data_IF_649697031406
#
_entry.id   IF_649697031406
#
_cell.length_a   1.000
_cell.length_b   1.000
_cell.length_c   1.000
_cell.angle_alpha   90.00
_cell.angle_beta   90.00
_cell.angle_gamma   90.00
#
_symmetry.space_group_name_H-M   'P 1'
#
loop_
_entity.id
_entity.type
_entity.pdbx_description
1 polymer ?
#
# COMPACT_ATOMS: atom_id res chain seq x y z
N UNK A 1 16.58 -21.23 -42.09
CA UNK A 1 15.79 -22.15 -40.79
C UNK A 1 15.30 -21.84 -39.81
N UNK A 2 14.76 -22.60 -38.82
CA UNK A 2 14.02 -22.02 -37.50
C UNK A 2 14.93 -20.97 -37.08
N UNK A 3 16.43 -21.37 -36.58
CA UNK A 3 17.30 -20.76 -35.98
C UNK A 3 17.84 -19.29 -36.55
N UNK A 4 17.88 -19.10 -38.05
CA UNK A 4 18.15 -17.85 -38.55
C UNK A 4 16.82 -16.80 -38.79
N UNK A 5 15.38 -17.38 -38.73
CA UNK A 5 14.11 -16.46 -38.57
C UNK A 5 14.12 -15.72 -37.19
N UNK A 6 14.47 -16.66 -36.27
CA UNK A 6 14.01 -16.57 -34.63
C UNK A 6 15.40 -15.33 -34.43
N UNK A 7 16.92 -15.80 -35.32
CA UNK A 7 17.85 -14.25 -35.04
C UNK A 7 17.46 -13.47 -35.68
N UNK A 8 16.72 -13.14 -36.65
CA UNK A 8 16.48 -12.09 -37.14
C UNK A 8 15.45 -11.54 -36.89
N UNK A 9 14.48 -12.01 -35.84
CA UNK A 9 13.44 -11.38 -35.05
C UNK A 9 13.85 -10.80 -34.31
N UNK A 10 15.06 -11.42 -33.53
CA UNK A 10 15.78 -10.97 -31.94
C UNK A 10 14.79 -11.94 -31.18
N UNK A 11 13.55 -13.30 -31.34
CA UNK A 11 13.26 -14.14 -30.39
C UNK A 11 14.25 -15.36 -29.86
N UNK A 12 13.84 -16.09 -29.39
CA UNK A 12 14.07 -17.36 -28.95
C UNK A 12 13.97 -18.32 -29.61
N UNK A 13 14.78 -19.06 -29.87
CA UNK A 13 14.46 -20.66 -30.25
C UNK A 13 13.45 -21.47 -29.50
N UNK A 14 12.36 -21.73 -29.50
CA UNK A 14 11.66 -22.84 -28.40
C UNK A 14 11.70 -24.13 -28.79
N UNK A 15 12.14 -25.01 -27.92
CA UNK A 15 12.72 -26.36 -28.04
C UNK A 15 11.58 -27.41 -29.25
N UNK A 16 10.04 -26.89 -28.63
CA UNK A 16 9.45 -27.62 -30.36
C UNK A 16 8.08 -26.63 -30.09
N UNK A 17 7.76 -27.06 -31.09
CA UNK A 17 5.85 -26.02 -31.40
C UNK A 17 5.29 -25.91 -30.42
N UNK A 18 5.11 -24.85 -29.74
CA UNK A 18 4.43 -24.32 -29.02
C UNK A 18 2.54 -23.34 -29.53
N UNK A 19 2.01 -24.51 -30.46
CA UNK A 19 0.49 -23.83 -31.17
C UNK A 19 -0.55 -24.39 -29.79
N UNK A 20 -0.89 -25.59 -29.23
CA UNK A 20 -1.44 -25.46 -28.13
C UNK A 20 -0.73 -25.04 -26.83
N UNK A 21 0.46 -24.77 -26.60
CA UNK A 21 1.20 -25.04 -25.26
C UNK A 21 1.30 -23.44 -24.75
N UNK A 22 0.12 -23.58 -24.24
CA UNK A 22 -0.04 -21.40 -23.65
C UNK A 22 0.24 -21.08 -22.80
N UNK A 23 1.19 -21.87 -22.04
CA UNK A 23 1.80 -21.22 -20.50
C UNK A 23 2.53 -19.99 -20.47
N UNK A 24 3.22 -20.20 -21.59
CA UNK A 24 4.47 -18.48 -21.80
C UNK A 24 3.73 -17.18 -21.64
N UNK A 25 1.89 -17.37 -22.56
CA UNK A 25 1.38 -16.12 -22.62
C UNK A 25 0.29 -16.38 -21.24
N UNK A 26 -0.32 -17.08 -20.79
CA UNK A 26 -0.63 -17.20 -19.40
C UNK A 26 0.38 -16.51 -18.12
N UNK A 27 1.66 -17.24 -18.39
CA UNK A 27 2.29 -16.55 -17.29
C UNK A 27 2.42 -15.00 -17.49
N UNK A 28 2.26 -14.59 -19.16
CA UNK A 28 2.57 -12.64 -19.02
C UNK A 28 1.38 -12.36 -18.38
N UNK A 29 0.18 -12.48 -18.76
CA UNK A 29 -0.86 -12.50 -18.45
C UNK A 29 -1.02 -12.46 -16.66
N UNK A 30 -0.44 -13.34 -16.03
CA UNK A 30 -0.64 -13.65 -14.57
C UNK A 30 0.58 -12.11 -13.75
N UNK A 31 1.79 -12.40 -14.53
CA UNK A 31 2.93 -11.44 -14.28
C UNK A 31 2.09 -9.63 -14.41
N UNK A 32 1.20 -9.64 -15.58
CA UNK A 32 0.68 -8.22 -15.25
C UNK A 32 -0.69 -8.09 -14.27
N UNK A 33 -1.01 -9.10 -14.30
CA UNK A 33 -1.95 -9.08 -13.01
C UNK A 33 -1.35 -8.71 -11.57
N UNK A 34 -0.32 -9.49 -11.35
CA UNK A 34 0.09 -9.18 -10.02
C UNK A 34 0.85 -7.65 -10.03
N UNK A 35 1.13 -6.72 -11.31
CA UNK A 35 1.70 -5.71 -11.36
C UNK A 35 0.41 -4.88 -11.03
N UNK A 36 -0.98 -4.83 -11.74
CA UNK A 36 -1.92 -4.18 -11.49
C UNK A 36 -2.41 -4.11 -10.07
N UNK A 37 -2.16 -5.58 -9.55
CA UNK A 37 -2.58 -5.71 -8.26
C UNK A 37 -1.61 -4.79 -7.14
N UNK A 38 -0.44 -4.54 -7.10
CA UNK A 38 0.79 -3.63 -6.53
C UNK A 38 0.37 -2.17 -6.85
N UNK A 39 -0.47 -2.18 -7.87
CA UNK A 39 -0.68 -0.64 -8.56
C UNK A 39 -1.75 -0.30 -7.16
N UNK A 40 -3.22 -1.30 -7.85
CA UNK A 40 -4.65 -1.26 -6.62
C UNK A 40 -3.79 -0.71 -5.19
N UNK A 41 -3.21 -1.81 -4.87
CA UNK A 41 -3.00 -1.33 -3.33
C UNK A 41 -3.10 -0.15 -3.26
N UNK A 42 -1.59 0.60 -4.15
CA UNK A 42 -1.42 1.91 -3.77
C UNK A 42 -2.20 3.04 -3.68
N UNK A 43 -2.70 2.85 -4.84
CA UNK A 43 -4.30 3.02 -5.00
C UNK A 43 -5.26 3.46 -4.17
N UNK A 44 -5.30 2.23 -3.22
CA UNK A 44 -6.48 1.85 -2.49
C UNK A 44 -5.90 2.91 -0.89
N UNK A 45 -4.46 2.67 -0.49
CA UNK A 45 -3.73 3.16 0.63
C UNK A 45 -4.01 5.10 0.27
N UNK A 46 -3.95 5.63 -1.01
CA UNK A 46 -4.19 6.58 -1.30
C UNK A 46 -5.65 7.28 -1.16
N UNK A 47 -6.23 6.66 -1.73
CA UNK A 47 -8.06 7.15 -1.67
C UNK A 47 -8.00 6.97 0.31
N UNK A 48 -7.60 6.31 1.06
CA UNK A 48 -7.93 6.61 2.48
C UNK A 48 -7.59 7.71 2.84
N UNK A 49 -6.54 7.86 2.92
CA UNK A 49 -5.20 8.91 3.39
C UNK A 49 -5.89 10.05 2.70
N UNK A 50 -6.72 10.24 1.87
CA UNK A 50 -7.73 11.23 1.20
C UNK A 50 -8.38 11.55 1.51
N UNK A 51 -9.47 10.80 2.46
CA UNK A 51 -10.38 10.92 3.04
C UNK A 51 -10.48 12.09 3.43
N UNK A 52 -11.62 13.01 3.82
CA UNK A 52 -12.31 14.28 4.62
C UNK A 52 -11.57 14.34 6.10
N UNK A 53 -12.30 13.47 6.41
CA UNK A 53 -11.63 12.68 8.04
C UNK A 53 -10.01 12.54 7.94
N UNK A 54 -9.15 12.64 7.56
CA UNK A 54 -7.87 11.84 7.39
C UNK A 54 -6.89 13.06 6.91
N UNK A 55 -7.09 13.63 5.51
CA UNK A 55 -6.39 14.03 4.71
C UNK A 55 -4.86 14.78 5.24
N UNK A 56 -4.56 13.17 5.16
CA UNK A 56 -2.97 12.74 5.49
C UNK A 56 -1.92 12.78 3.84
N UNK A 57 -2.53 12.48 2.81
CA UNK A 57 -1.82 12.32 1.70
C UNK A 57 -3.17 12.99 0.23
N UNK A 58 -2.70 13.71 -0.33
CA UNK A 58 -3.32 13.43 -1.57
C UNK A 58 -2.45 13.33 -3.40
N UNK A 59 -2.99 13.11 -4.19
CA UNK A 59 -3.13 13.61 -5.51
C UNK A 59 -2.33 14.44 -5.25
N UNK A 60 -1.31 14.11 -6.71
CA UNK A 60 -0.84 15.75 -7.65
C UNK A 60 -1.91 16.69 -7.79
N UNK A 61 -1.71 18.25 -7.20
CA UNK A 61 -2.96 19.26 -7.58
C UNK A 61 -3.13 19.70 -8.87
N UNK A 62 -3.85 19.55 -9.68
CA UNK A 62 -3.99 20.83 -11.14
C UNK A 62 -5.07 21.21 -11.11
N UNK A 63 -5.10 22.61 -11.54
CA UNK A 63 -6.59 23.17 -11.52
C UNK A 63 -7.33 22.46 -12.59
N UNK A 64 -9.00 22.50 -12.15
CA UNK A 64 -10.30 21.81 -12.71
C UNK A 64 -9.93 20.41 -12.17
N UNK A 65 -8.61 19.49 -11.92
CA UNK A 65 -8.61 17.77 -11.94
C UNK A 65 -9.25 17.73 -10.92
N UNK A 66 -10.27 16.78 -10.68
CA UNK A 66 -10.76 16.23 -9.39
C UNK A 66 -11.73 17.14 -8.95
N UNK A 67 -12.25 18.33 -9.47
CA UNK A 67 -13.51 19.32 -9.16
C UNK A 67 -14.52 18.87 -9.97
N UNK A 68 -15.56 19.75 -8.96
CA UNK A 68 -16.93 19.16 -9.14
C UNK A 68 -17.57 20.98 -9.28
N UNK A 69 -18.85 20.64 -10.47
CA UNK A 69 -18.91 22.22 -11.46
C UNK A 69 -20.07 22.73 -10.22
N UNK A 70 -20.42 22.02 -9.26
CA UNK A 70 -20.86 22.62 -7.50
C UNK A 70 -20.54 22.88 -6.43
N UNK A 71 -19.28 22.32 -6.53
CA UNK A 71 -18.04 22.01 -5.17
C UNK A 71 -17.02 22.67 -5.52
N UNK A 72 -16.90 23.57 -5.18
CA UNK A 72 -15.32 24.46 -5.61
C UNK A 72 -14.28 23.65 -5.07
N UNK A 73 -14.60 23.16 -3.38
CA UNK A 73 -13.41 23.05 -2.53
C UNK A 73 -13.79 21.29 -3.01
N UNK A 74 -14.04 20.50 -4.01
CA UNK A 74 -14.12 18.84 -3.53
C UNK A 74 -12.64 18.68 -4.62
N UNK A 75 -12.10 18.00 -4.10
CA UNK A 75 -11.01 17.31 -5.01
C UNK A 75 -10.69 15.67 -4.58
N UNK A 76 -11.43 14.98 -5.49
CA UNK A 76 -11.48 13.69 -6.12
C UNK A 76 -9.93 13.04 -6.40
N UNK A 77 -10.39 11.74 -6.16
CA UNK A 77 -8.31 11.14 -6.19
C UNK A 77 -8.52 10.60 -7.83
N UNK A 78 -8.84 11.07 -8.48
CA UNK A 78 -8.68 10.62 -9.65
C UNK A 78 -8.19 9.67 -10.33
N UNK A 79 -6.61 9.65 -10.54
CA UNK A 79 -5.75 8.66 -10.90
C UNK A 79 -6.12 7.05 -9.74
N UNK A 80 -6.34 7.11 -8.57
CA UNK A 80 -6.85 6.37 -7.80
C UNK A 80 -7.82 5.32 -8.39
N UNK A 81 -9.16 6.40 -8.92
CA UNK A 81 -10.39 5.77 -9.09
C UNK A 81 -9.62 4.64 -10.47
N UNK A 82 -9.33 5.47 -11.42
CA UNK A 82 -8.81 5.09 -13.01
C UNK A 82 -7.68 3.84 -12.13
N UNK A 83 -7.15 3.38 -11.58
CA UNK A 83 -5.82 2.79 -10.98
C UNK A 83 -7.36 1.10 -10.67
N UNK A 84 -7.89 1.97 -9.91
CA UNK A 84 -9.08 0.77 -8.97
C UNK A 84 -9.77 0.32 -9.85
N UNK A 85 -10.43 0.82 -10.78
CA UNK A 85 -11.33 0.11 -12.07
C UNK A 85 -10.19 -0.96 -13.07
N UNK A 86 -9.14 -0.20 -13.70
CA UNK A 86 -8.39 -1.13 -14.23
C UNK A 86 -8.36 -2.26 -13.86
N UNK A 87 -7.07 -2.31 -12.69
CA UNK A 87 -6.64 -3.28 -12.07
C UNK A 87 -7.73 -4.56 -11.55
N UNK A 88 -8.93 -3.78 -11.39
CA UNK A 88 -10.45 -4.86 -11.27
C UNK A 88 -10.38 -5.81 -12.75
N UNK A 89 -10.20 -5.23 -13.55
CA UNK A 89 -10.82 -5.52 -14.96
C UNK A 89 -9.65 -6.56 -15.36
N UNK A 90 -8.28 -6.16 -15.31
CA UNK A 90 -7.10 -7.01 -15.58
C UNK A 90 -7.47 -8.39 -15.09
N UNK A 91 -7.47 -8.27 -13.53
CA UNK A 91 -7.94 -9.83 -13.41
C UNK A 91 -8.64 -10.97 -13.47
N UNK A 92 -10.16 -10.53 -14.17
CA UNK A 92 -11.19 -10.85 -14.42
C UNK A 92 -10.31 -11.24 -16.25
N UNK A 93 -9.50 -10.33 -16.85
CA UNK A 93 -9.02 -10.94 -18.11
C UNK A 93 -7.65 -11.79 -17.89
N UNK A 94 -7.09 -11.81 -16.78
CA UNK A 94 -6.09 -12.68 -16.70
C UNK A 94 -6.89 -14.22 -16.28
N UNK A 95 -8.09 -14.34 -15.33
CA UNK A 95 -8.62 -15.54 -15.46
C UNK A 95 -8.91 -16.08 -16.43
N UNK A 96 -9.38 -15.63 -17.69
CA UNK A 96 -9.79 -15.51 -18.85
C UNK A 96 -8.62 -15.92 -20.00
N UNK A 97 -7.83 -15.51 -19.89
CA UNK A 97 -6.44 -16.31 -20.38
C UNK A 97 -5.70 -17.63 -19.48
N UNK A 98 -5.97 -17.97 -17.86
CA UNK A 98 -5.91 -19.05 -17.68
C UNK A 98 -6.81 -20.68 -18.36
N UNK A 99 -8.09 -19.73 -18.39
CA UNK A 99 -9.12 -20.77 -19.41
C UNK A 99 -8.74 -20.63 -20.83
N UNK A 100 -8.26 -20.28 -21.30
CA UNK A 100 -7.49 -20.47 -22.39
C UNK A 100 -6.73 -21.44 -22.69
N UNK A 101 -5.75 -21.85 -21.61
CA UNK A 101 -4.88 -22.99 -21.78
C UNK A 101 -4.87 -24.36 -21.86
N UNK A 102 -6.37 -24.64 -22.13
CA UNK A 102 -7.18 -25.74 -22.35
C UNK A 102 -7.39 -25.61 -23.92
N UNK A 103 -6.45 -26.62 -24.70
CA UNK A 103 -6.70 -26.26 -26.09
C UNK A 103 -6.43 -27.52 -26.71
N UNK A 104 -7.89 -27.99 -27.40
CA UNK A 104 -7.87 -29.27 -28.53
C UNK A 104 -6.46 -29.06 -29.28
N UNK A 105 -6.02 -30.80 -29.13
CA UNK A 105 -4.78 -31.37 -29.96
C UNK A 105 -3.88 -30.57 -30.07
N UNK A 106 -3.86 -29.99 -31.59
CA UNK A 106 -2.57 -29.13 -32.05
C UNK A 106 -2.49 -27.80 -32.70
N UNK A 107 -4.16 -27.54 -33.07
CA UNK A 107 -4.80 -25.88 -32.75
C UNK A 107 -6.43 -26.62 -32.28
N UNK A 108 -6.23 -24.98 -31.27
CA UNK A 108 -7.67 -24.92 -30.78
C UNK A 108 -9.04 -24.51 -31.66
N UNK A 109 -10.11 -24.83 -31.31
CA UNK A 109 -11.48 -24.18 -31.80
C UNK A 109 -12.28 -23.43 -30.95
N UNK A 110 -11.72 -22.20 -30.65
CA UNK A 110 -11.97 -21.37 -29.75
C UNK A 110 -11.12 -20.60 -28.31
N UNK A 111 -10.92 -21.72 -27.55
CA UNK A 111 -9.95 -21.07 -26.31
C UNK A 111 -8.74 -20.25 -27.32
N UNK A 112 -7.89 -20.53 -28.22
CA UNK A 112 -7.11 -19.62 -28.60
C UNK A 112 -8.01 -18.11 -28.88
N UNK A 113 -8.86 -18.12 -29.13
CA UNK A 113 -9.31 -16.83 -29.88
C UNK A 113 -9.38 -15.66 -28.33
N UNK A 114 -9.96 -16.57 -27.35
CA UNK A 114 -9.76 -15.57 -26.20
C UNK A 114 -8.41 -14.96 -26.05
N UNK A 115 -7.52 -15.46 -26.13
CA UNK A 115 -6.04 -14.69 -26.05
C UNK A 115 -6.09 -13.71 -26.86
N UNK A 116 -6.92 -13.22 -27.97
CA UNK A 116 -7.05 -12.28 -29.13
C UNK A 116 -7.57 -10.90 -28.26
N UNK A 117 -8.67 -11.27 -27.84
CA UNK A 117 -9.84 -10.29 -26.99
C UNK A 117 -8.68 -10.19 -25.33
N UNK A 118 -8.48 -11.05 -25.07
CA UNK A 118 -8.02 -10.43 -23.50
C UNK A 118 -6.61 -10.44 -23.43
N UNK A 119 -5.71 -10.56 -24.04
CA UNK A 119 -3.96 -10.23 -24.03
C UNK A 119 -4.12 -8.77 -24.00
N UNK A 120 -4.61 -8.29 -25.47
CA UNK A 120 -4.09 -6.68 -25.59
C UNK A 120 -4.52 -5.66 -24.73
N UNK A 121 -6.22 -6.28 -24.19
CA UNK A 121 -6.45 -5.43 -23.03
C UNK A 121 -5.93 -5.38 -21.66
N UNK A 122 -5.33 -6.44 -21.13
CA UNK A 122 -4.33 -6.72 -20.52
C UNK A 122 -3.26 -5.74 -20.11
N UNK A 123 -2.69 -5.86 -21.45
CA UNK A 123 -1.24 -4.93 -21.60
C UNK A 123 -2.14 -3.19 -21.70
N UNK A 124 -3.27 -3.06 -22.51
CA UNK A 124 -3.75 -1.53 -22.09
C UNK A 124 -4.21 -1.45 -21.08
N UNK A 125 -4.72 -1.73 -20.26
CA UNK A 125 -5.24 -1.70 -18.62
C UNK A 125 -4.16 -1.64 -17.87
N UNK A 126 -3.08 -2.32 -18.13
CA UNK A 126 -1.96 -2.61 -17.22
C UNK A 126 -1.42 -1.68 -17.14
N UNK A 127 -0.95 -1.17 -18.46
CA UNK A 127 -0.27 0.33 -19.04
C UNK A 127 -0.80 1.52 -18.45
N UNK A 128 -2.01 1.65 -18.04
CA UNK A 128 -2.79 2.85 -18.02
C UNK A 128 -2.78 2.99 -16.37
N UNK A 129 -2.82 1.80 -16.09
CA UNK A 129 -2.50 1.88 -14.06
C UNK A 129 -1.32 2.02 -13.84
N UNK A 130 -0.23 1.63 -14.69
CA UNK A 130 1.00 2.12 -14.29
C UNK A 130 1.18 3.83 -14.42
N UNK A 131 0.76 3.93 -15.29
CA UNK A 131 1.34 5.06 -16.15
C UNK A 131 0.50 6.31 -15.11
N UNK A 132 -1.26 6.43 -14.47
CA UNK A 132 -1.53 6.84 -13.08
C UNK A 132 -0.70 6.61 -11.92
N UNK A 133 -0.38 5.59 -11.57
CA UNK A 133 0.40 4.99 -10.36
C UNK A 133 1.70 5.75 -10.41
N UNK A 134 2.56 5.94 -11.83
CA UNK A 134 3.77 6.67 -11.67
C UNK A 134 3.19 8.39 -11.51
N UNK A 135 2.69 8.62 -12.44
CA UNK A 135 1.77 10.50 -12.06
C UNK A 135 1.57 10.48 -10.75
N UNK A 136 0.59 9.74 -9.87
CA UNK A 136 0.45 9.70 -8.51
C UNK A 136 1.45 9.71 -7.62
N UNK A 137 2.33 8.83 -8.12
CA UNK A 137 3.42 8.54 -6.75
C UNK A 137 4.53 9.87 -7.17
N UNK A 138 4.77 10.32 -7.90
CA UNK A 138 5.86 11.23 -8.63
C UNK A 138 5.64 12.62 -8.06
N UNK A 139 3.91 13.41 -7.75
CA UNK A 139 3.51 13.94 -7.31
C UNK A 139 2.55 14.30 -5.79
N UNK A 140 2.75 12.97 -5.59
CA UNK A 140 2.15 12.77 -4.40
C UNK A 140 2.08 14.29 -2.79
N UNK A 141 1.30 14.86 -2.44
CA UNK A 141 1.43 15.31 -1.29
C UNK A 141 1.14 14.97 -0.20
N UNK A 142 1.95 15.32 0.84
CA UNK A 142 2.29 14.74 1.96
C UNK A 142 2.16 16.02 3.22
N UNK A 143 0.58 15.79 3.85
CA UNK A 143 0.53 16.73 5.32
C UNK A 143 1.22 16.44 6.64
N UNK A 144 2.51 16.77 7.06
CA UNK A 144 3.05 15.96 7.96
C UNK A 144 2.12 16.75 9.45
N UNK A 145 1.82 17.91 9.16
CA UNK A 145 0.87 18.17 10.11
C UNK A 145 -0.22 17.66 10.27
N UNK A 146 -0.82 17.27 9.17
CA UNK A 146 -2.29 16.52 9.48
C UNK A 146 -2.15 14.73 10.15
N UNK A 147 -0.95 14.27 9.39
CA UNK A 147 -0.52 13.28 10.71
C UNK A 147 -0.61 13.22 11.91
N UNK A 148 0.83 13.98 12.22
CA UNK A 148 0.51 14.62 13.70
C UNK A 148 -0.38 14.95 14.89
N UNK A 149 -1.38 15.17 13.78
CA UNK A 149 -2.46 15.51 14.64
C UNK A 149 -3.28 14.89 14.77
N UNK A 150 -3.55 13.90 13.66
CA UNK A 150 -4.54 12.88 13.04
C UNK A 150 -3.59 11.47 14.66
N UNK A 151 -2.64 11.45 14.97
CA UNK A 151 -1.67 10.36 15.76
C UNK A 151 -2.44 11.03 17.48
N UNK A 152 -2.96 11.93 17.39
CA UNK A 152 -3.76 12.32 18.77
C UNK A 152 -5.11 12.69 19.07
N UNK A 153 -5.92 12.46 17.79
CA UNK A 153 -7.54 11.99 18.03
C UNK A 153 -7.87 11.20 19.20
N UNK A 154 -6.72 10.39 19.23
CA UNK A 154 -6.90 9.16 20.74
C UNK A 154 -6.22 9.62 21.91
N UNK A 155 -5.83 10.46 22.06
CA UNK A 155 -5.87 11.67 23.18
C UNK A 155 -4.77 10.69 23.88
N UNK A 156 -3.64 10.37 22.96
CA UNK A 156 -2.19 9.35 23.67
C UNK A 156 -2.31 7.82 23.72
N UNK A 157 -3.82 7.05 23.39
CA UNK A 157 -4.20 5.91 23.46
C UNK A 157 -3.45 5.06 23.12
N UNK A 158 -3.25 5.86 21.56
CA UNK A 158 -2.16 4.43 20.46
C UNK A 158 -0.74 4.38 20.98
N UNK A 159 -0.15 4.87 22.11
CA UNK A 159 0.76 4.85 22.47
C UNK A 159 0.83 4.27 24.14
N UNK A 160 -0.38 3.19 24.61
CA UNK A 160 -0.24 2.83 25.30
C UNK A 160 0.85 1.68 25.59
N UNK A 161 1.14 1.27 24.85
CA UNK A 161 2.71 -0.08 24.55
C UNK A 161 4.20 0.78 24.88
N UNK A 162 4.13 1.97 24.51
CA UNK A 162 5.14 2.89 24.49
C UNK A 162 5.45 2.87 26.22
N UNK A 163 4.26 3.96 26.51
CA UNK A 163 4.21 3.83 27.94
C UNK A 163 4.82 2.43 28.84
N UNK A 164 4.01 1.70 28.34
CA UNK A 164 3.80 0.24 29.77
C UNK A 164 5.16 -0.29 29.27
N UNK A 165 5.65 -0.18 28.10
CA UNK A 165 6.99 -0.64 28.10
C UNK A 165 8.29 0.17 28.84
N UNK A 166 8.30 1.70 28.72
CA UNK A 166 8.62 2.37 29.43
C UNK A 166 8.89 2.16 30.91
N UNK A 167 7.75 1.72 31.60
CA UNK A 167 7.33 1.90 32.99
C UNK A 167 7.97 0.35 33.30
N UNK A 168 7.89 -0.62 32.34
CA UNK A 168 8.01 -2.18 32.58
C UNK A 168 9.37 -2.45 33.59
N UNK A 169 10.61 -1.74 33.12
CA UNK A 169 11.97 -1.80 34.15
C UNK A 169 11.61 -1.23 35.22
N UNK A 170 10.74 -0.41 36.06
CA UNK A 170 10.90 0.12 36.61
C UNK A 170 9.58 -0.75 38.03
N UNK A 171 8.08 -0.70 37.42
CA UNK A 171 7.14 -1.61 38.23
C UNK A 171 7.34 -2.73 37.75
N UNK A 172 7.97 -3.75 37.00
CA UNK A 172 7.83 -5.19 36.40
C UNK A 172 6.87 -5.62 35.11
N UNK A 173 6.93 -5.83 34.19
CA UNK A 173 6.11 -5.96 33.15
C UNK A 173 4.67 -6.41 33.40
N UNK A 174 4.42 -7.31 33.92
CA UNK A 174 2.80 -7.09 34.05
C UNK A 174 1.89 -6.10 35.11
N UNK A 175 2.49 -5.49 36.10
CA UNK A 175 2.05 -4.46 36.74
C UNK A 175 2.22 -3.27 36.03
N UNK A 176 3.14 -2.71 35.15
CA UNK A 176 2.90 -2.02 34.28
C UNK A 176 1.49 -1.81 32.98
N UNK A 177 1.72 -2.98 32.65
CA UNK A 177 0.24 -3.30 31.84
C UNK A 177 -0.66 -3.27 32.25
N UNK A 178 -1.18 -3.60 33.55
CA UNK A 178 -2.17 -3.31 34.68
C UNK A 178 -2.75 -2.11 34.84
N UNK A 179 -1.45 -1.48 35.19
CA UNK A 179 -2.15 -0.16 35.75
C UNK A 179 -1.92 0.87 34.52
N UNK A 180 -1.48 0.97 33.03
CA UNK A 180 -1.58 1.33 32.11
C UNK A 180 -3.26 1.08 31.54
N UNK A 181 -3.17 0.03 31.94
CA UNK A 181 -4.33 -0.43 31.23
C UNK A 181 -5.73 0.04 32.15
N UNK A 182 -5.87 0.35 33.66
CA UNK A 182 -6.27 1.25 33.97
C UNK A 182 -6.79 2.57 33.93
N UNK A 183 -6.06 2.90 34.00
CA UNK A 183 -5.67 5.02 33.35
C UNK A 183 -6.05 4.80 31.47
N UNK A 184 -5.77 3.69 30.86
CA UNK A 184 -6.40 3.62 29.67
C UNK A 184 -8.20 3.48 29.58
N UNK A 185 -8.25 2.81 30.80
CA UNK A 185 -9.65 3.38 30.85
C UNK A 185 -10.65 4.60 31.30
N UNK A 186 -9.60 5.13 32.08
CA UNK A 186 -10.17 6.32 32.70
C UNK A 186 -10.31 7.26 31.11
N UNK A 187 -9.22 7.05 30.75
CA UNK A 187 -8.98 8.28 29.59
C UNK A 187 -10.28 8.32 28.28
N UNK A 188 -10.63 6.79 28.35
CA UNK A 188 -11.98 6.73 27.50
C UNK A 188 -13.07 7.24 27.93
N UNK A 189 -13.26 6.96 29.77
CA UNK A 189 -14.59 7.35 29.93
C UNK A 189 -14.63 9.21 30.55
N UNK A 190 -13.54 9.59 30.88
CA UNK A 190 -13.31 11.14 30.66
C UNK A 190 -12.88 11.77 29.56
N UNK A 191 -12.37 11.11 28.61
CA UNK A 191 -11.65 11.99 27.52
C UNK A 191 -10.98 13.07 27.88
N UNK A 192 -10.10 13.10 29.03
CA UNK A 192 -8.51 13.45 29.31
C UNK A 192 -7.01 13.07 28.59
N UNK A 193 -6.49 13.85 27.78
CA UNK A 193 -5.65 13.31 27.98
C UNK A 193 -4.47 12.30 28.43
N UNK A 194 -4.14 10.89 28.00
CA UNK A 194 -3.31 9.93 28.77
C UNK A 194 -2.20 10.38 29.22
N UNK A 195 -1.15 11.53 28.78
CA UNK A 195 -0.30 12.36 29.40
C UNK A 195 -0.68 12.62 31.41
N UNK A 196 -1.72 13.17 31.51
CA UNK A 196 -2.60 14.00 32.60
C UNK A 196 -2.65 12.85 33.51
N UNK A 197 -3.69 12.18 33.12
CA UNK A 197 -3.87 11.29 33.82
C UNK A 197 -2.49 9.72 34.39
N UNK A 198 -1.47 9.98 33.64
CA UNK A 198 -0.85 9.30 33.93
C UNK A 198 0.42 9.77 34.79
N UNK A 199 0.22 11.26 34.69
CA UNK A 199 1.05 12.18 35.62
C UNK A 199 0.31 11.82 37.22
N UNK A 200 -1.10 12.16 37.03
CA UNK A 200 -1.49 12.01 38.25
C UNK A 200 -1.84 10.86 39.17
N UNK A 201 -1.45 9.61 38.29
CA UNK A 201 -1.39 8.02 38.83
C UNK A 201 -0.37 8.07 40.25
N UNK A 202 -0.97 7.60 41.36
CA UNK A 202 -0.19 7.82 42.18
C UNK A 202 0.94 6.65 42.21
N UNK A 203 0.96 5.37 41.39
CA UNK A 203 1.75 4.54 41.43
C UNK A 203 2.74 5.16 40.29
N UNK A 204 2.20 5.21 39.31
CA UNK A 204 2.99 5.72 38.37
C UNK A 204 4.09 6.93 38.49
N UNK A 205 3.59 7.59 38.89
CA UNK A 205 4.46 9.00 39.79
C UNK A 205 5.37 8.85 40.67
N UNK A 206 5.32 7.51 41.62
CA UNK A 206 6.96 7.12 42.02
C UNK A 206 8.10 6.86 41.17
N UNK A 207 7.58 6.13 39.79
CA UNK A 207 8.39 5.92 38.90
C UNK A 207 9.02 6.17 38.17
N UNK A 208 8.14 7.33 37.47
CA UNK A 208 8.40 8.18 36.20
C UNK A 208 8.01 9.96 36.46
N UNK A 209 8.96 10.68 36.10
CA UNK A 209 8.22 11.84 36.06
C UNK A 209 7.41 12.32 34.78
N UNK A 210 6.35 13.59 35.51
CA UNK A 210 6.03 13.92 33.63
C UNK A 210 6.60 13.93 32.66
N UNK A 211 8.21 14.58 32.58
CA UNK A 211 8.80 14.46 31.15
C UNK A 211 9.22 13.56 30.82
N UNK A 212 9.42 12.46 32.03
CA UNK A 212 9.33 11.75 31.27
C UNK A 212 8.53 10.34 30.33
N UNK A 213 7.13 10.55 31.02
CA UNK A 213 5.73 10.03 30.63
C UNK A 213 5.63 10.86 29.60
N UNK A 214 6.06 12.28 28.89
CA UNK A 214 5.61 12.93 27.77
C UNK A 214 7.26 12.26 26.83
N UNK A 215 7.87 12.08 26.93
CA UNK A 215 8.80 11.77 25.93
C UNK A 215 8.19 10.04 25.65
N UNK A 216 7.44 9.26 26.57
CA UNK A 216 6.99 7.81 26.33
C UNK A 216 5.69 8.25 24.81
N UNK A 217 5.01 9.13 25.43
CA UNK A 217 3.44 9.92 24.31
C UNK A 217 4.27 10.45 23.28
N UNK A 218 5.30 10.75 23.02
CA UNK A 218 5.77 11.39 21.64
C UNK A 218 5.72 10.40 20.48
N UNK A 219 4.67 10.33 19.89
CA UNK A 219 4.49 9.33 18.45
C UNK A 219 6.49 9.39 17.50
N UNK A 220 6.68 10.50 18.16
CA UNK A 220 8.13 10.77 17.36
C UNK A 220 9.16 9.53 17.66
N UNK A 221 8.77 9.25 18.84
CA UNK A 221 9.76 8.30 19.38
C UNK A 221 9.30 6.82 19.82
N UNK A 222 8.78 6.30 18.93
CA UNK A 222 7.88 4.97 19.01
C UNK A 222 7.80 4.92 17.38
N UNK A 223 8.77 5.05 16.84
CA UNK A 223 9.01 4.65 15.60
C UNK A 223 9.52 3.21 14.94
N UNK A 224 9.61 2.22 16.34
CA UNK A 224 10.29 1.02 15.81
C UNK A 224 11.73 0.77 14.95
N UNK A 225 11.37 0.22 14.27
CA UNK A 225 12.72 0.07 12.89
C UNK A 225 12.03 0.35 11.40
N UNK A 226 10.95 1.50 11.18
CA UNK A 226 10.54 1.73 10.13
C UNK A 226 11.45 2.78 9.41
N UNK A 227 12.31 2.87 9.77
CA UNK A 227 13.48 3.85 9.30
C UNK A 227 14.32 2.64 8.60
N UNK A 228 14.93 1.50 9.21
CA UNK A 228 15.47 0.43 8.89
C UNK A 228 15.26 -0.34 7.62
N UNK A 229 13.56 -0.66 7.90
CA UNK A 229 12.83 -1.04 6.65
C UNK A 229 12.62 -0.27 5.56
N UNK A 230 12.38 0.91 5.66
CA UNK A 230 13.07 1.52 4.66
C UNK A 230 14.12 1.77 3.50
N UNK A 231 15.09 1.93 4.04
CA UNK A 231 16.75 1.66 3.83
C UNK A 231 16.76 0.46 3.41
N UNK A 232 16.46 -1.01 3.63
CA UNK A 232 16.71 -2.60 3.01
C UNK A 232 15.84 -1.91 1.69
N UNK A 233 14.56 -1.77 1.79
CA UNK A 233 13.73 -0.92 0.44
C UNK A 233 14.23 -0.74 -0.50
N UNK A 234 14.95 0.49 -0.40
CA UNK A 234 15.88 1.51 -1.01
C UNK A 234 16.91 0.50 -1.57
N UNK A 235 17.77 -0.11 -0.87
CA UNK A 235 19.40 -0.84 -0.85
C UNK A 235 18.44 -2.39 -2.19
N UNK A 236 17.84 -2.43 -1.72
CA UNK A 236 17.17 -3.83 -2.58
C UNK A 236 16.97 -3.54 -4.05
N UNK A 237 16.32 -2.20 -4.35
CA UNK A 237 15.57 -1.00 -5.36
C UNK A 237 17.17 -1.01 -6.61
N UNK A 238 18.38 -0.61 -5.18
CA UNK A 238 19.70 0.44 -6.08
C UNK A 238 20.79 -1.15 -6.95
N UNK A 239 20.26 -2.37 -5.94
CA UNK A 239 20.79 -3.96 -6.74
C UNK A 239 20.10 -4.38 -7.64
N UNK A 240 18.66 -4.07 -7.83
CA UNK A 240 18.20 -5.02 -8.90
C UNK A 240 18.29 -3.65 -9.75
N UNK A 241 18.57 -2.63 -10.02
CA UNK A 241 19.46 -1.68 -11.53
C UNK A 241 20.37 -1.93 -11.74
N UNK A 242 21.24 -2.52 -10.70
CA UNK A 242 22.79 -2.68 -11.40
C UNK A 242 22.54 -4.09 -12.10
N UNK A 243 21.55 -4.92 -12.28
CA UNK A 243 21.54 -6.13 -12.54
C UNK A 243 20.87 -6.25 -13.70
N UNK A 244 20.47 -5.03 -14.20
CA UNK A 244 19.67 -4.84 -16.26
C UNK A 244 20.48 -3.78 -16.57
#
# INVERSE_FOLDING_TARGET
TQAELMKELGLGTPAIAWHTVRDTIAEVGCFLGLVAGTCGKIAFDVKLLMQTEVEEVYEPFHEGRGSSSTMPQKRNPISSVYITAQTAVVKQFVAALLEAQVEDHERSTGPWEIEWIVLPEIFMLSAGALAQTRFLVTGLQVNEKKMRENLDITKGLILSEAVMMGLGPKLGRNRAHDVVYDVCRKVVSTGEPLIDLLAEDKEISKHATRKELEKMVDPANYLGVSGEMVDRAIKLRKKIKKRK
#
